data_IF_927859312570
#
_entry.id   IF_927859312570
#
_cell.length_a   1.000
_cell.length_b   1.000
_cell.length_c   1.000
_cell.angle_alpha   90.00
_cell.angle_beta   90.00
_cell.angle_gamma   90.00
#
_symmetry.space_group_name_H-M   'P 1'
#
loop_
_entity.id
_entity.type
_entity.pdbx_description
1 polymer ?
#
# COMPACT_ATOMS: atom_id res chain seq x y z
N UNK A 1 28.39 -45.51 25.35
CA UNK A 1 28.12 -45.86 23.77
C UNK A 1 27.40 -44.47 23.81
N UNK A 2 27.59 -43.64 22.64
CA UNK A 2 27.76 -43.19 21.63
C UNK A 2 26.53 -43.62 20.34
N UNK A 3 25.93 -43.09 20.29
CA UNK A 3 26.24 -42.01 18.74
C UNK A 3 25.00 -41.34 18.98
N UNK A 4 25.15 -39.50 18.82
CA UNK A 4 25.48 -38.43 17.64
C UNK A 4 25.13 -38.96 16.37
N UNK A 5 24.64 -38.29 16.02
CA UNK A 5 24.10 -37.19 14.70
C UNK A 5 23.97 -37.75 13.67
N UNK A 6 23.46 -37.04 12.43
CA UNK A 6 22.64 -37.08 11.22
C UNK A 6 21.91 -35.71 10.68
N UNK A 7 22.92 -34.83 11.00
CA UNK A 7 22.57 -33.50 9.84
C UNK A 7 23.01 -33.49 8.76
N UNK A 8 22.43 -33.71 7.71
CA UNK A 8 22.58 -33.49 6.08
C UNK A 8 22.38 -32.15 5.65
N UNK A 9 23.28 -31.50 5.55
CA UNK A 9 23.06 -30.55 4.92
C UNK A 9 24.49 -30.76 3.27
N UNK A 10 24.04 -29.91 2.59
CA UNK A 10 25.26 -29.46 0.81
C UNK A 10 24.90 -30.41 0.02
N UNK A 11 24.23 -30.17 -1.04
CA UNK A 11 25.40 -30.13 -2.46
C UNK A 11 24.00 -29.39 -3.49
N UNK A 12 24.73 -27.84 -3.51
CA UNK A 12 24.89 -27.47 -5.03
C UNK A 12 25.00 -28.53 -6.06
N UNK A 13 23.82 -28.34 -7.03
CA UNK A 13 23.76 -28.59 -8.04
C UNK A 13 24.57 -27.60 -9.33
N UNK A 14 25.99 -28.71 -9.68
CA UNK A 14 26.58 -28.10 -10.61
C UNK A 14 25.63 -28.12 -12.33
N UNK A 15 26.24 -27.43 -12.65
CA UNK A 15 25.78 -26.79 -14.09
C UNK A 15 26.82 -28.23 -15.33
N UNK A 16 25.91 -28.94 -16.03
CA UNK A 16 26.89 -29.73 -17.35
C UNK A 16 26.88 -28.63 -17.95
N UNK A 17 28.54 -28.20 -18.80
CA UNK A 17 28.76 -27.76 -20.03
C UNK A 17 28.98 -28.81 -20.94
N UNK A 18 28.30 -29.13 -22.29
CA UNK A 18 28.75 -29.79 -23.52
C UNK A 18 27.38 -29.39 -24.10
N UNK A 19 27.61 -29.13 -25.75
CA UNK A 19 28.60 -29.04 -26.44
C UNK A 19 27.99 -28.61 -28.08
N UNK A 20 28.62 -27.64 -28.15
CA UNK A 20 27.94 -26.33 -29.86
C UNK A 20 27.45 -27.51 -30.76
N UNK A 21 26.27 -27.14 -31.30
CA UNK A 21 26.08 -27.82 -32.74
C UNK A 21 25.76 -26.25 -33.60
N UNK A 22 26.71 -26.18 -34.72
CA UNK A 22 26.34 -25.33 -35.41
C UNK A 22 25.66 -25.20 -36.45
N UNK A 23 24.55 -24.44 -36.66
CA UNK A 23 22.90 -24.14 -37.37
C UNK A 23 22.86 -22.29 -37.81
N UNK A 24 23.64 -22.37 -38.47
CA UNK A 24 23.68 -21.01 -38.95
C UNK A 24 22.38 -20.43 -39.49
N UNK A 25 21.64 -19.92 -38.96
CA UNK A 25 20.27 -19.55 -39.54
C UNK A 25 20.43 -18.10 -40.14
N UNK A 26 20.02 -17.47 -41.28
CA UNK A 26 20.09 -16.51 -42.51
C UNK A 26 19.27 -15.47 -41.77
N UNK A 27 20.02 -14.22 -41.53
CA UNK A 27 19.29 -12.64 -40.92
C UNK A 27 18.42 -12.31 -41.68
N UNK A 28 17.30 -12.59 -40.32
CA UNK A 28 16.18 -11.22 -40.25
C UNK A 28 16.92 -9.76 -40.62
N UNK A 29 16.28 -9.28 -41.24
CA UNK A 29 17.16 -7.54 -40.98
C UNK A 29 16.40 -7.43 -39.76
N UNK A 30 16.83 -6.15 -39.08
CA UNK A 30 16.60 -5.76 -37.75
C UNK A 30 16.00 -4.75 -38.57
N UNK A 31 14.36 -4.57 -38.44
CA UNK A 31 13.07 -3.37 -38.59
C UNK A 31 13.27 -3.00 -37.14
N UNK A 32 14.12 -1.78 -37.27
CA UNK A 32 14.13 -0.93 -36.22
C UNK A 32 13.02 -0.40 -35.56
N UNK A 33 11.88 -1.05 -35.05
CA UNK A 33 10.78 -0.68 -34.44
C UNK A 33 10.87 1.13 -33.82
N UNK A 34 10.11 1.68 -34.17
CA UNK A 34 10.10 3.08 -33.41
C UNK A 34 10.31 3.85 -31.96
N UNK A 35 11.26 4.84 -31.57
CA UNK A 35 11.63 4.55 -30.42
C UNK A 35 10.53 4.53 -29.63
N UNK A 36 11.14 3.63 -28.47
CA UNK A 36 9.80 3.71 -27.45
C UNK A 36 9.80 5.11 -26.70
N UNK A 37 8.42 5.09 -27.00
CA UNK A 37 7.73 6.58 -26.42
C UNK A 37 7.87 6.35 -25.01
N UNK A 38 8.67 7.58 -24.24
CA UNK A 38 9.21 8.04 -23.17
C UNK A 38 8.00 8.01 -22.34
N UNK A 39 8.05 7.14 -21.17
CA UNK A 39 7.07 7.11 -20.42
C UNK A 39 6.59 8.63 -19.75
N UNK A 40 5.85 9.14 -19.79
CA UNK A 40 5.16 10.15 -19.32
C UNK A 40 5.84 10.67 -17.73
N UNK A 41 5.83 11.55 -17.31
CA UNK A 41 6.33 12.08 -15.97
C UNK A 41 5.08 11.56 -15.24
N UNK A 42 4.98 10.53 -14.55
CA UNK A 42 3.65 10.45 -13.26
C UNK A 42 4.00 11.10 -12.50
N UNK A 43 2.66 12.22 -12.49
CA UNK A 43 2.33 13.04 -11.75
C UNK A 43 2.32 12.51 -10.48
N UNK A 44 3.24 13.50 -9.88
CA UNK A 44 3.07 13.10 -8.06
C UNK A 44 1.93 13.05 -7.94
N UNK A 45 0.86 12.05 -7.19
CA UNK A 45 -0.38 12.15 -6.70
C UNK A 45 -0.52 13.19 -5.84
N UNK A 46 -1.31 14.13 -5.79
CA UNK A 46 -1.21 15.33 -4.82
C UNK A 46 -2.11 14.56 -3.80
N UNK A 47 -1.55 13.40 -3.17
CA UNK A 47 -2.35 13.69 -1.94
C UNK A 47 -3.10 14.33 -0.78
N UNK A 48 -3.66 15.30 -0.96
CA UNK A 48 -4.39 16.34 0.09
C UNK A 48 -4.58 16.03 1.37
N UNK A 49 -5.20 14.34 1.37
CA UNK A 49 -5.17 13.41 2.53
C UNK A 49 -3.86 14.30 3.32
N UNK A 50 -4.03 15.10 4.41
CA UNK A 50 -3.20 15.35 5.62
C UNK A 50 -1.89 13.85 5.61
N UNK A 51 -0.80 14.55 5.72
CA UNK A 51 0.44 13.28 5.20
C UNK A 51 0.18 12.68 6.85
N UNK A 52 -0.14 11.13 6.46
CA UNK A 52 -0.33 9.95 7.76
C UNK A 52 1.30 9.69 7.89
N UNK A 53 0.73 10.01 9.21
CA UNK A 53 2.24 9.80 10.50
C UNK A 53 2.26 8.12 10.09
N UNK A 54 3.48 7.49 10.06
CA UNK A 54 3.56 5.77 9.74
C UNK A 54 4.76 6.25 11.05
N UNK A 55 3.98 5.05 12.06
CA UNK A 55 4.62 5.14 13.51
C UNK A 55 4.45 3.63 13.92
N UNK A 56 6.10 2.89 14.37
CA UNK A 56 6.09 1.43 14.74
C UNK A 56 5.59 1.66 16.09
N UNK A 57 4.48 0.03 15.84
CA UNK A 57 3.82 -0.28 17.40
C UNK A 57 4.18 -1.52 17.74
N UNK A 58 4.66 -0.84 19.45
CA UNK A 58 5.24 -2.19 19.92
C UNK A 58 4.14 -3.20 20.61
N UNK A 59 3.21 -4.07 20.06
CA UNK A 59 2.09 -4.92 20.46
C UNK A 59 2.89 -6.19 20.69
N UNK A 60 1.74 -7.19 21.91
CA UNK A 60 2.05 -8.54 21.97
C UNK A 60 1.76 -9.20 20.20
N UNK A 61 2.28 -10.19 20.35
CA UNK A 61 1.74 -11.32 18.99
C UNK A 61 0.69 -11.27 18.84
N UNK A 62 0.15 -12.27 20.09
CA UNK A 62 -1.53 -12.87 20.44
C UNK A 62 -2.51 -11.73 19.94
N UNK A 63 -1.72 -10.67 20.57
CA UNK A 63 -2.88 -9.36 20.42
C UNK A 63 -3.04 -8.70 18.97
N UNK A 64 -1.74 -8.70 18.41
CA UNK A 64 -1.88 -8.80 17.14
C UNK A 64 -2.65 -9.29 16.24
N UNK A 65 -2.52 -10.89 16.42
CA UNK A 65 -3.51 -11.91 15.41
C UNK A 65 -4.32 -11.85 15.92
N UNK A 66 -5.06 -11.39 16.94
CA UNK A 66 -6.56 -11.27 17.25
C UNK A 66 -7.16 -9.90 16.04
N UNK A 67 -6.77 -9.16 16.54
CA UNK A 67 -7.06 -7.65 15.40
C UNK A 67 -7.17 -8.03 14.12
N UNK A 68 -5.80 -8.51 13.40
CA UNK A 68 -6.03 -9.18 12.00
C UNK A 68 -7.18 -10.05 11.97
N UNK A 69 -7.65 -11.17 12.53
CA UNK A 69 -8.52 -11.56 12.55
C UNK A 69 -9.81 -11.10 12.61
N UNK A 70 -10.23 -9.65 13.84
CA UNK A 70 -11.70 -9.16 13.57
C UNK A 70 -11.30 -8.70 12.30
N UNK A 71 -10.09 -7.71 11.97
CA UNK A 71 -10.53 -6.88 10.84
C UNK A 71 -10.57 -7.69 9.53
N UNK A 72 -10.56 -8.92 9.16
CA UNK A 72 -10.76 -9.98 8.38
C UNK A 72 -12.27 -10.33 8.02
N UNK A 73 -12.59 -10.45 9.68
CA UNK A 73 -14.25 -10.87 9.67
C UNK A 73 -14.78 -9.72 9.40
N UNK A 74 -14.58 -8.13 9.62
CA UNK A 74 -15.22 -6.63 8.78
C UNK A 74 -14.49 -6.65 7.94
N UNK A 75 -14.05 -7.28 7.18
CA UNK A 75 -13.53 -7.18 5.81
C UNK A 75 -12.27 -5.30 5.73
N UNK A 76 -12.21 -5.16 6.58
CA UNK A 76 -10.74 -4.22 7.26
C UNK A 76 -9.54 -4.36 6.65
N UNK A 77 -8.65 -3.37 6.60
CA UNK A 77 -6.76 -4.05 6.94
C UNK A 77 -6.74 -3.56 8.68
N UNK A 78 -6.11 -4.46 9.04
CA UNK A 78 -5.69 -4.39 10.48
C UNK A 78 -5.39 -2.77 10.83
N UNK A 79 -4.81 -1.84 10.10
CA UNK A 79 -3.99 -0.66 9.90
C UNK A 79 -5.66 0.14 10.34
N UNK A 80 -6.85 -0.08 9.13
CA UNK A 80 -8.15 0.61 9.23
C UNK A 80 -8.97 -0.17 10.39
N UNK A 81 -8.63 -1.15 11.08
CA UNK A 81 -9.47 -1.64 12.28
C UNK A 81 -8.51 -0.66 13.60
N UNK A 82 -7.38 -0.79 13.61
CA UNK A 82 -6.35 -0.14 14.46
C UNK A 82 -7.33 1.16 14.82
N UNK A 83 -6.98 1.61 13.88
CA UNK A 83 -7.33 3.62 13.40
C UNK A 83 -8.63 3.43 13.69
N UNK A 84 -9.90 2.65 13.52
CA UNK A 84 -11.25 2.54 13.90
C UNK A 84 -11.27 2.78 15.61
N UNK A 85 -10.70 2.04 15.98
CA UNK A 85 -10.20 1.21 17.83
C UNK A 85 -10.32 2.47 18.24
N UNK A 86 -8.99 3.26 17.88
CA UNK A 86 -8.19 4.41 18.67
C UNK A 86 -9.10 5.61 18.67
N UNK A 87 -9.88 6.00 17.63
CA UNK A 87 -10.96 6.75 17.15
C UNK A 87 -11.97 6.68 18.20
N UNK A 88 -12.63 5.71 18.15
CA UNK A 88 -13.64 5.40 19.20
C UNK A 88 -13.11 5.41 20.42
N UNK A 89 -12.22 4.59 20.75
CA UNK A 89 -11.72 4.70 22.34
C UNK A 89 -11.14 6.34 22.50
N UNK A 90 -10.89 7.33 21.75
CA UNK A 90 -10.86 8.61 22.02
C UNK A 90 -12.25 9.74 22.44
N UNK A 91 -13.36 9.09 21.51
CA UNK A 91 -14.52 9.77 21.65
C UNK A 91 -15.24 9.18 22.56
N UNK A 92 -14.95 7.99 22.86
CA UNK A 92 -15.64 7.58 24.15
C UNK A 92 -14.99 8.07 25.75
N UNK A 93 -13.61 8.47 25.27
CA UNK A 93 -13.25 9.46 26.33
C UNK A 93 -13.39 10.79 26.62
N UNK A 94 -14.12 11.38 25.54
CA UNK A 94 -13.86 12.57 25.24
C UNK A 94 -12.61 13.44 24.75
N UNK A 95 -11.99 12.91 24.54
CA UNK A 95 -10.58 13.27 23.83
C UNK A 95 -10.41 12.87 22.44
N UNK A 96 -11.10 13.31 21.47
CA UNK A 96 -10.91 12.89 19.98
C UNK A 96 -10.97 14.37 19.89
N UNK A 97 -9.85 14.87 18.88
CA UNK A 97 -9.51 16.31 18.60
C UNK A 97 -10.78 16.73 17.73
N UNK A 98 -11.15 17.75 17.88
CA UNK A 98 -12.22 17.89 16.89
C UNK A 98 -11.38 19.03 15.45
N UNK A 99 -10.33 18.70 15.08
CA UNK A 99 -9.80 18.94 13.80
C UNK A 99 -9.38 17.55 13.31
N UNK A 100 -9.89 16.34 13.92
CA UNK A 100 -9.75 14.95 13.16
C UNK A 100 -10.36 14.85 12.31
N UNK A 101 -10.00 14.76 10.90
CA UNK A 101 -10.94 14.50 9.74
C UNK A 101 -11.69 13.24 9.56
N UNK A 102 -12.15 12.91 8.76
CA UNK A 102 -13.32 11.51 8.58
C UNK A 102 -12.38 10.45 8.29
N UNK A 103 -12.25 9.11 8.75
CA UNK A 103 -12.05 7.98 8.42
C UNK A 103 -12.16 7.67 6.63
N UNK A 104 -10.70 7.83 6.01
CA UNK A 104 -11.12 7.85 4.16
C UNK A 104 -11.44 6.66 3.80
N UNK A 105 -12.59 6.75 3.20
CA UNK A 105 -13.37 5.08 2.22
C UNK A 105 -12.47 4.74 1.51
N UNK A 106 -12.68 3.12 1.42
CA UNK A 106 -11.39 2.07 0.50
C UNK A 106 -11.71 3.12 -1.11
N UNK A 107 -10.71 2.22 -1.68
CA UNK A 107 -11.09 2.34 -3.02
C UNK A 107 -11.03 3.32 -4.28
N UNK A 108 -11.13 4.86 -3.68
CA UNK A 108 -11.63 6.10 -3.96
C UNK A 108 -10.47 7.48 -3.06
N UNK A 109 -9.35 7.81 -4.01
CA UNK A 109 -8.63 8.91 -3.11
C UNK A 109 -10.07 10.11 -3.29
N UNK A 110 -9.72 11.17 -2.50
CA UNK A 110 -11.32 11.38 -2.25
C UNK A 110 -11.17 13.02 -3.85
N UNK A 111 -12.32 13.37 -4.30
CA UNK A 111 -12.37 14.27 -5.35
C UNK A 111 -12.03 15.61 -4.21
N UNK A 112 -11.06 16.67 -4.73
CA UNK A 112 -10.74 17.94 -4.39
C UNK A 112 -11.82 18.77 -4.47
N UNK A 113 -12.35 19.44 -3.16
CA UNK A 113 -13.01 20.57 -3.59
C UNK A 113 -12.80 21.37 -4.63
N UNK A 114 -13.25 21.63 -5.57
CA UNK A 114 -13.04 22.47 -6.48
C UNK A 114 -13.34 24.10 -5.65
N UNK A 115 -12.52 24.97 -5.64
CA UNK A 115 -12.29 26.44 -5.08
C UNK A 115 -13.61 27.15 -6.03
N UNK A 116 -14.94 27.15 -5.45
CA UNK A 116 -15.70 28.19 -6.15
C UNK A 116 -17.18 28.06 -5.62
N UNK A 117 -17.85 26.71 -4.96
CA UNK A 117 -19.14 26.57 -4.90
C UNK A 117 -19.18 26.59 -3.09
N UNK A 118 -19.17 27.76 -2.64
CA UNK A 118 -19.76 28.11 -1.34
C UNK A 118 -21.28 27.78 -1.65
N UNK A 119 -21.91 27.60 -0.65
CA UNK A 119 -23.58 27.91 -0.04
C UNK A 119 -23.67 28.77 -0.66
N UNK A 120 -24.66 29.19 -1.75
CA UNK A 120 -25.49 30.65 -2.45
C UNK A 120 -26.54 30.95 -1.09
N UNK A 121 -25.49 31.55 -0.14
CA UNK A 121 -26.36 32.51 1.04
C UNK A 121 -26.51 33.46 0.27
N UNK A 122 -27.52 34.31 -0.49
CA UNK A 122 -27.76 35.89 -0.21
C UNK A 122 -28.32 36.07 0.92
N UNK A 123 -27.72 37.42 1.66
CA UNK A 123 -29.02 37.84 1.85
C UNK A 123 -28.59 39.46 1.50
N UNK A 124 -29.53 40.29 0.53
CA UNK A 124 -29.70 41.50 0.36
C UNK A 124 -30.74 42.25 1.52
N UNK A 125 -29.89 42.81 2.02
CA UNK A 125 -30.84 43.69 3.23
C UNK A 125 -30.22 45.17 2.79
N UNK A 126 -31.12 46.27 2.39
CA UNK A 126 -31.62 47.38 2.72
C UNK A 126 -30.60 48.64 2.62
N UNK A 127 -30.74 49.28 1.74
CA UNK A 127 -30.70 51.19 1.48
C UNK A 127 -31.88 51.06 1.21
#
# INVERSE_FOLDING_TARGET
MAHLDGAAAVARNGDPVVGQRDERHPGTPAVEGPPAAEDPPRRPSASRAGQRKRMLLRLDPAVHDALARWASDELRSTNAQIEFLLRRALADAARLPGSAGPIARRGRPPRRPEPGQGPDTAPEAGA
#
